data_IF_864230139381
#
_entry.id   IF_864230139381
#
_cell.length_a   1.000
_cell.length_b   1.000
_cell.length_c   1.000
_cell.angle_alpha   90.00
_cell.angle_beta   90.00
_cell.angle_gamma   90.00
#
_symmetry.space_group_name_H-M   'P 1'
#
loop_
_entity.id
_entity.type
_entity.pdbx_description
1 polymer ?
#
# COMPACT_ATOMS: atom_id res chain seq x y z
N UNK A 1 10.13 25.84 -9.40
CA UNK A 1 10.31 27.14 -8.68
C UNK A 1 8.76 27.49 -8.65
N UNK A 2 7.80 27.45 -7.46
CA UNK A 2 6.60 28.31 -7.79
C UNK A 2 6.83 30.21 -7.51
N UNK A 3 6.35 30.62 -8.40
CA UNK A 3 6.73 31.98 -8.15
C UNK A 3 5.05 32.84 -7.84
N UNK A 4 5.18 32.84 -6.16
CA UNK A 4 4.01 33.00 -5.61
C UNK A 4 3.96 34.76 -5.42
N UNK A 5 2.76 34.82 -5.46
CA UNK A 5 1.76 35.63 -5.95
C UNK A 5 2.37 36.93 -4.14
N UNK A 6 2.12 38.34 -4.51
CA UNK A 6 2.41 39.35 -3.33
C UNK A 6 1.53 39.30 -2.57
N UNK A 7 2.17 39.69 -1.21
CA UNK A 7 1.32 39.35 -0.12
C UNK A 7 0.60 38.16 0.64
N UNK A 8 1.24 36.92 0.09
CA UNK A 8 1.17 35.61 0.27
C UNK A 8 2.34 35.01 1.54
N UNK A 9 1.66 34.67 3.01
CA UNK A 9 2.45 34.17 4.15
C UNK A 9 3.04 33.27 4.31
N UNK A 10 4.35 33.14 4.88
CA UNK A 10 5.54 31.96 4.96
C UNK A 10 5.01 30.65 5.07
N UNK A 11 3.44 30.37 5.96
CA UNK A 11 3.25 29.32 6.35
C UNK A 11 2.62 28.78 5.03
N UNK A 12 1.82 29.16 4.36
CA UNK A 12 1.02 29.34 3.02
C UNK A 12 2.27 29.16 1.86
N UNK A 13 3.10 29.36 1.99
CA UNK A 13 4.46 29.32 0.64
C UNK A 13 4.65 27.67 1.33
N UNK A 14 5.12 27.39 2.22
CA UNK A 14 5.65 25.98 2.98
C UNK A 14 4.45 25.37 2.60
N UNK A 15 3.34 25.42 2.83
CA UNK A 15 2.41 23.92 2.37
C UNK A 15 2.45 23.92 0.71
N UNK A 16 2.22 25.12 0.05
CA UNK A 16 1.91 24.60 -1.08
C UNK A 16 3.35 24.36 -1.87
N UNK A 17 4.46 24.58 -1.45
CA UNK A 17 5.96 23.92 -1.59
C UNK A 17 5.71 22.60 -1.39
N UNK A 18 5.47 22.25 -0.21
CA UNK A 18 5.63 21.21 0.25
C UNK A 18 4.89 20.06 -0.03
N UNK A 19 3.54 20.66 -0.95
CA UNK A 19 2.72 19.76 -1.95
C UNK A 19 3.05 19.66 -3.47
N UNK A 20 3.91 20.68 -3.82
CA UNK A 20 4.28 20.54 -5.03
C UNK A 20 5.80 19.74 -5.16
N UNK A 21 6.58 19.48 -4.10
CA UNK A 21 7.71 18.74 -4.25
C UNK A 21 6.82 17.74 -4.31
N UNK A 22 5.71 17.10 -4.25
CA UNK A 22 5.28 15.76 -4.19
C UNK A 22 4.81 15.06 -6.39
N UNK A 23 4.32 16.87 -6.49
CA UNK A 23 3.12 16.78 -7.55
C UNK A 23 4.29 17.28 -8.84
N UNK A 24 4.42 18.64 -8.36
CA UNK A 24 5.70 19.39 -9.61
C UNK A 24 6.86 18.57 -9.87
N UNK A 25 7.22 18.72 -10.95
CA UNK A 25 8.76 18.22 -11.42
C UNK A 25 8.93 19.55 -12.87
N UNK A 26 10.20 19.75 -13.10
CA UNK A 26 10.60 20.60 -14.22
C UNK A 26 11.19 19.36 -15.31
N UNK A 27 10.07 19.65 -15.62
CA UNK A 27 10.84 18.51 -17.44
C UNK A 27 11.98 18.86 -17.78
N UNK A 28 12.53 20.00 -18.11
CA UNK A 28 13.58 20.41 -18.42
C UNK A 28 14.49 19.43 -17.63
N UNK A 29 14.51 19.20 -15.90
CA UNK A 29 15.74 18.36 -15.30
C UNK A 29 14.85 17.01 -15.17
N UNK A 30 15.64 16.13 -15.96
CA UNK A 30 15.28 14.60 -15.70
C UNK A 30 15.20 14.01 -14.62
N UNK A 31 16.68 13.98 -13.86
CA UNK A 31 16.60 13.55 -12.47
C UNK A 31 15.27 14.29 -11.74
N UNK A 32 14.88 15.14 -11.54
CA UNK A 32 13.68 15.93 -11.46
C UNK A 32 12.45 14.93 -11.24
N UNK A 33 12.30 14.73 -12.42
CA UNK A 33 11.39 13.79 -13.20
C UNK A 33 11.21 12.28 -12.48
N UNK A 34 12.90 11.93 -13.08
CA UNK A 34 12.46 10.23 -12.42
C UNK A 34 12.49 10.09 -11.09
N UNK A 35 12.89 10.94 -10.52
CA UNK A 35 12.95 11.33 -8.45
C UNK A 35 11.41 10.97 -8.12
N UNK A 36 10.46 11.94 -9.03
CA UNK A 36 9.13 12.41 -8.95
C UNK A 36 8.48 10.75 -9.19
N UNK A 37 8.81 10.05 -10.16
CA UNK A 37 7.65 8.98 -10.72
C UNK A 37 8.40 8.01 -10.04
N UNK A 38 9.69 7.67 -9.54
CA UNK A 38 9.83 6.51 -8.70
C UNK A 38 9.38 6.57 -7.67
N UNK A 39 9.08 7.76 -6.84
CA UNK A 39 8.75 8.21 -5.62
C UNK A 39 7.44 7.88 -5.60
N UNK A 40 6.55 7.91 -6.55
CA UNK A 40 5.01 7.74 -6.91
C UNK A 40 4.84 5.97 -7.08
N UNK A 41 5.93 5.50 -7.52
CA UNK A 41 5.95 4.11 -8.15
C UNK A 41 6.17 3.32 -6.43
N UNK A 42 7.21 3.35 -5.28
CA UNK A 42 7.51 3.18 -4.12
C UNK A 42 6.31 3.05 -3.58
N UNK A 43 5.15 4.08 -3.25
CA UNK A 43 4.24 4.70 -2.33
C UNK A 43 3.24 3.43 -2.98
N UNK A 44 2.83 3.30 -4.24
CA UNK A 44 1.87 2.56 -5.19
C UNK A 44 2.21 0.72 -4.86
N UNK A 45 3.46 0.68 -4.51
CA UNK A 45 3.89 -0.99 -3.76
C UNK A 45 2.64 -1.07 -2.57
N UNK A 46 2.31 -0.04 -1.68
CA UNK A 46 1.66 -0.56 -0.06
C UNK A 46 0.47 -0.92 -0.31
N UNK A 47 -0.13 -0.57 -1.70
CA UNK A 47 -1.71 -1.30 -1.44
C UNK A 47 -1.61 -2.16 -2.29
N UNK A 48 -0.73 -2.38 -3.46
CA UNK A 48 -0.43 -3.51 -4.46
C UNK A 48 -0.58 -4.74 -3.23
N UNK A 49 0.82 -4.28 -2.76
CA UNK A 49 0.99 -5.32 -1.15
C UNK A 49 -0.40 -5.93 -0.31
N UNK A 50 -0.95 -5.32 -0.21
CA UNK A 50 -1.86 -4.95 1.15
C UNK A 50 -2.90 -5.73 0.43
N UNK A 51 -3.52 -5.52 -0.76
CA UNK A 51 -5.30 -5.74 -1.28
C UNK A 51 -4.76 -6.70 -2.11
N UNK A 52 -5.64 -8.19 -1.97
CA UNK A 52 -5.64 -9.20 -3.05
C UNK A 52 -6.01 -8.98 -4.12
N UNK A 53 -7.13 -8.12 -4.34
CA UNK A 53 -7.56 -7.58 -5.61
C UNK A 53 -7.37 -6.43 -5.98
N UNK A 54 -6.54 -6.81 -7.05
CA UNK A 54 -5.76 -5.61 -8.26
C UNK A 54 -6.82 -4.24 -8.19
N UNK A 55 -8.19 -4.66 -8.27
CA UNK A 55 -9.15 -3.56 -8.50
C UNK A 55 -9.00 -2.23 -7.09
N UNK A 56 -9.06 -3.22 -6.21
CA UNK A 56 -9.02 -2.64 -4.59
C UNK A 56 -7.49 -1.39 -4.65
N UNK A 57 -6.59 -2.42 -4.76
CA UNK A 57 -5.17 -1.81 -5.03
C UNK A 57 -5.16 -0.42 -6.03
N UNK A 58 -5.68 -1.09 -7.49
CA UNK A 58 -5.66 0.88 -8.04
C UNK A 58 -5.99 1.78 -7.63
N UNK A 59 -7.24 1.79 -7.30
CA UNK A 59 -8.44 2.08 -6.76
C UNK A 59 -8.03 3.17 -5.43
N UNK A 60 -7.22 2.67 -4.93
CA UNK A 60 -6.64 2.89 -2.91
C UNK A 60 -5.21 4.14 -3.94
N UNK A 61 -4.53 3.24 -4.77
CA UNK A 61 -3.42 4.33 -5.71
C UNK A 61 -3.86 5.60 -5.91
N UNK A 62 -5.10 5.28 -6.75
CA UNK A 62 -5.79 6.84 -7.60
C UNK A 62 -6.37 7.34 -6.16
N UNK A 63 -7.06 7.18 -5.14
CA UNK A 63 -6.93 7.91 -3.85
C UNK A 63 -5.84 8.41 -3.31
N UNK A 64 -4.66 7.99 -2.92
CA UNK A 64 -3.48 8.15 -2.23
C UNK A 64 -2.87 9.55 -3.48
N UNK A 65 -3.31 9.32 -4.85
CA UNK A 65 -2.76 10.39 -5.56
C UNK A 65 -3.23 11.45 -5.93
N UNK A 66 -4.87 11.19 -6.02
CA UNK A 66 -5.82 12.34 -6.23
C UNK A 66 -5.40 13.00 -4.87
N UNK A 67 -5.89 13.04 -3.61
CA UNK A 67 -5.86 13.89 -2.52
C UNK A 67 -5.00 14.50 -2.34
N UNK A 68 -3.61 14.54 -2.58
CA UNK A 68 -2.87 15.67 -2.31
C UNK A 68 -2.56 16.64 -3.28
N UNK A 69 -2.82 15.93 -4.58
CA UNK A 69 -3.44 16.33 -6.08
C UNK A 69 -4.30 17.64 -6.03
N UNK A 70 -5.40 17.41 -5.21
CA UNK A 70 -6.17 17.92 -4.92
C UNK A 70 -6.22 19.62 -4.07
N UNK A 71 -5.74 19.07 -3.31
CA UNK A 71 -5.10 20.05 -2.19
C UNK A 71 -3.93 21.15 -2.57
N UNK A 72 -3.34 20.44 -3.26
CA UNK A 72 -2.21 21.24 -4.18
C UNK A 72 -2.79 21.87 -5.07
N UNK A 73 -4.14 21.62 -5.65
CA UNK A 73 -4.56 22.70 -6.69
C UNK A 73 -5.43 23.42 -5.78
N UNK A 74 -6.58 23.26 -5.02
CA UNK A 74 -7.16 24.33 -4.54
C UNK A 74 -6.54 25.56 -3.47
N UNK A 75 -5.23 24.87 -2.80
CA UNK A 75 -4.33 25.47 -2.45
C UNK A 75 -3.85 26.65 -3.82
N UNK A 76 -3.20 26.37 -4.36
CA UNK A 76 -2.51 27.27 -5.60
C UNK A 76 -3.62 28.10 -6.22
N UNK A 77 -4.44 27.58 -6.65
CA UNK A 77 -6.15 28.90 -7.24
C UNK A 77 -6.07 29.74 -5.80
N UNK A 78 -6.59 28.97 -4.67
CA UNK A 78 -6.59 30.15 -3.97
C UNK A 78 -5.42 31.08 -3.46
N UNK A 79 -4.71 30.98 -3.08
CA UNK A 79 -3.13 31.83 -2.62
C UNK A 79 -2.31 32.03 -3.87
N UNK A 80 -2.16 31.63 -4.76
CA UNK A 80 -1.21 32.43 -5.96
C UNK A 80 -2.20 32.05 -7.25
N UNK A 81 -3.20 32.77 -7.70
CA UNK A 81 -4.19 32.46 -8.94
C UNK A 81 -3.69 33.05 -9.56
N UNK A 82 -2.54 34.01 -9.84
CA UNK A 82 -1.80 34.20 -11.05
C UNK A 82 -1.07 33.30 -11.34
N UNK A 83 -0.24 32.63 -11.01
CA UNK A 83 0.52 31.33 -11.46
C UNK A 83 -0.12 30.36 -11.73
N UNK A 84 -1.23 30.26 -11.20
CA UNK A 84 -2.49 28.72 -11.13
C UNK A 84 -3.20 29.02 -12.82
N UNK A 85 -3.67 30.48 -13.13
CA UNK A 85 -4.07 30.68 -14.43
C UNK A 85 -3.33 30.46 -15.34
N UNK A 86 -1.79 31.01 -15.12
CA UNK A 86 -0.61 31.01 -16.65
C UNK A 86 -0.41 29.32 -16.83
N UNK A 87 -0.53 28.55 -15.52
CA UNK A 87 0.43 27.32 -15.48
C UNK A 87 -1.02 26.24 -15.32
N UNK A 88 -1.83 26.59 -15.02
CA UNK A 88 -3.30 25.37 -15.06
C UNK A 88 -3.20 24.19 -16.13
N UNK A 89 -3.07 24.57 -17.64
CA UNK A 89 -2.95 23.43 -18.18
C UNK A 89 -1.26 22.80 -18.44
N UNK A 90 -0.60 23.05 -18.47
CA UNK A 90 0.65 22.39 -18.17
C UNK A 90 0.74 21.83 -16.78
N UNK A 91 0.02 21.82 -15.96
CA UNK A 91 -0.18 21.38 -14.11
C UNK A 91 -0.87 20.02 -14.76
N UNK A 92 -2.18 20.61 -15.17
CA UNK A 92 -2.96 19.66 -15.69
C UNK A 92 -2.65 18.15 -16.08
N UNK A 93 -1.86 18.67 -17.47
CA UNK A 93 -1.02 17.56 -18.37
C UNK A 93 -0.33 16.62 -17.50
N UNK A 94 0.57 17.91 -16.51
CA UNK A 94 1.70 16.53 -15.80
C UNK A 94 0.97 15.97 -15.11
N UNK A 95 0.03 16.31 -14.12
CA UNK A 95 -0.92 15.15 -13.29
C UNK A 95 -1.69 14.08 -14.26
N UNK A 96 -1.94 14.35 -15.38
CA UNK A 96 -2.70 13.49 -16.32
C UNK A 96 -1.99 12.63 -16.56
N UNK A 97 -0.45 12.69 -17.40
CA UNK A 97 0.49 12.14 -17.91
C UNK A 97 0.45 10.68 -16.34
N UNK A 98 1.01 11.38 -14.96
CA UNK A 98 1.65 11.19 -13.86
C UNK A 98 0.43 10.00 -13.91
N UNK A 99 -0.61 10.02 -13.63
CA UNK A 99 -2.29 9.61 -13.48
C UNK A 99 -2.12 8.01 -14.40
N UNK A 100 -2.04 8.74 -15.54
CA UNK A 100 -2.15 7.14 -16.04
C UNK A 100 -1.28 6.40 -16.09
N UNK A 101 0.54 6.83 -15.76
CA UNK A 101 1.46 6.11 -15.28
C UNK A 101 1.18 5.11 -13.84
N UNK A 102 0.25 5.52 -12.97
CA UNK A 102 0.27 5.26 -12.10
C UNK A 102 -0.52 4.16 -12.14
N UNK A 103 -1.74 3.98 -12.92
CA UNK A 103 -3.26 2.95 -13.38
C UNK A 103 -2.35 1.96 -13.80
N UNK A 104 -2.02 2.36 -15.16
CA UNK A 104 -0.39 1.28 -15.78
C UNK A 104 0.30 0.45 -14.92
N UNK A 105 1.03 0.98 -14.29
CA UNK A 105 1.63 0.18 -13.12
C UNK A 105 1.16 -0.36 -12.47
N UNK A 106 -0.27 0.02 -11.18
CA UNK A 106 -0.73 -0.80 -10.47
C UNK A 106 -1.49 -1.84 -10.55
N UNK A 107 -2.07 -1.81 -12.34
CA UNK A 107 -2.59 -3.28 -13.24
C UNK A 107 -1.54 -4.04 -13.28
N UNK A 108 -0.62 -3.35 -13.83
CA UNK A 108 0.18 -4.52 -14.32
C UNK A 108 1.38 -5.06 -13.49
N UNK A 109 1.60 -4.51 -12.45
CA UNK A 109 2.31 -4.73 -11.26
C UNK A 109 1.77 -5.83 -10.00
N UNK A 110 0.24 -5.86 -10.07
CA UNK A 110 -0.76 -6.39 -9.22
C UNK A 110 -0.93 -7.65 -10.14
N UNK A 111 -1.24 -7.67 -11.35
CA UNK A 111 -1.41 -9.08 -12.26
C UNK A 111 -0.11 -9.74 -11.77
N UNK A 112 1.25 -9.19 -12.57
CA UNK A 112 2.25 -9.86 -12.05
C UNK A 112 2.54 -10.26 -10.89
N UNK A 113 2.59 -9.79 -9.93
CA UNK A 113 2.58 -10.16 -8.51
C UNK A 113 1.35 -11.16 -7.76
N UNK A 114 0.34 -11.02 -8.39
CA UNK A 114 -0.74 -12.26 -8.17
C UNK A 114 -0.46 -13.40 -8.82
N UNK A 115 0.09 -13.57 -10.10
CA UNK A 115 0.50 -14.78 -10.32
C UNK A 115 1.83 -15.73 -9.82
N UNK A 116 3.04 -14.93 -9.45
CA UNK A 116 4.26 -15.39 -9.01
C UNK A 116 3.51 -15.30 -7.42
N UNK A 117 3.48 -14.80 -6.80
CA UNK A 117 4.01 -14.04 -4.95
C UNK A 117 2.60 -14.96 -4.22
N UNK A 118 1.34 -14.27 -4.82
CA UNK A 118 -0.14 -14.98 -4.02
C UNK A 118 -0.25 -16.20 -4.15
N UNK A 119 0.06 -16.86 -5.34
CA UNK A 119 -0.27 -18.29 -4.99
C UNK A 119 0.53 -19.27 -3.99
N UNK A 120 1.79 -18.84 -3.80
CA UNK A 120 2.74 -19.08 -3.02
C UNK A 120 2.43 -18.83 -1.87
N UNK A 121 1.75 -18.13 -1.37
CA UNK A 121 1.52 -17.68 0.19
C UNK A 121 0.35 -18.24 0.87
N UNK A 122 -0.50 -18.32 -0.53
CA UNK A 122 -2.03 -19.05 -0.22
C UNK A 122 -1.48 -20.42 0.14
N UNK A 123 -1.02 -21.28 -0.81
CA UNK A 123 -0.56 -23.26 -0.50
C UNK A 123 0.22 -22.63 0.53
N UNK A 124 1.31 -22.11 1.14
CA UNK A 124 2.04 -22.25 2.69
C UNK A 124 1.11 -21.59 3.63
N UNK A 125 -0.08 -21.26 3.43
CA UNK A 125 -1.09 -21.23 4.43
C UNK A 125 -2.16 -22.09 4.57
N UNK A 126 -2.08 -22.40 4.06
CA UNK A 126 -3.10 -23.92 3.76
C UNK A 126 -2.12 -25.35 4.46
N UNK A 127 -1.12 -25.24 4.03
CA UNK A 127 -0.14 -26.11 4.26
C UNK A 127 0.15 -25.84 6.18
N UNK A 128 0.36 -24.82 6.63
CA UNK A 128 -0.04 -24.49 7.67
C UNK A 128 -1.24 -25.22 8.87
N UNK A 129 -2.50 -24.34 8.29
CA UNK A 129 -3.40 -24.85 8.28
C UNK A 129 -3.73 -26.27 8.20
N UNK A 130 -3.21 -27.22 7.72
CA UNK A 130 -3.18 -28.91 7.41
C UNK A 130 -2.35 -29.60 8.63
N UNK A 131 -1.33 -29.16 8.80
CA UNK A 131 -0.66 -29.03 9.37
C UNK A 131 -0.62 -28.74 11.14
N UNK A 132 -2.07 -27.73 11.37
CA UNK A 132 -2.63 -27.71 12.70
C UNK A 132 -3.94 -28.66 12.94
N UNK A 133 -4.48 -29.05 11.73
CA UNK A 133 -5.47 -30.17 11.72
C UNK A 133 -5.13 -31.47 11.72
N UNK A 134 -3.84 -31.88 11.36
CA UNK A 134 -2.87 -33.15 11.87
C UNK A 134 -2.65 -33.32 13.28
N UNK A 135 -2.57 -32.04 14.03
CA UNK A 135 -2.46 -31.98 15.26
C UNK A 135 -3.74 -32.10 16.48
N UNK A 136 -5.02 -32.53 16.00
CA UNK A 136 -5.85 -32.77 16.76
C UNK A 136 -5.30 -33.76 17.54
N UNK A 137 -5.23 -33.78 19.09
CA UNK A 137 -4.55 -35.06 20.14
C UNK A 137 -6.54 -35.49 20.98
N UNK A 138 -6.29 -36.64 20.41
CA UNK A 138 -7.78 -36.79 21.71
C UNK A 138 -7.02 -36.89 23.06
N UNK A 139 -7.93 -36.92 23.85
CA UNK A 139 -7.66 -37.10 25.27
C UNK A 139 -8.06 -38.38 25.45
N UNK A 140 -7.37 -39.51 25.91
CA UNK A 140 -7.65 -41.00 26.14
C UNK A 140 -8.38 -41.12 27.15
N UNK A 141 -8.47 -40.07 28.36
CA UNK A 141 -9.36 -40.69 29.33
C UNK A 141 -10.91 -39.55 29.70
N UNK A 142 -11.00 -38.65 28.76
CA UNK A 142 -11.86 -38.06 28.37
C UNK A 142 -12.77 -37.60 26.99
N UNK A 143 -12.46 -38.15 26.23
CA UNK A 143 -12.46 -37.52 24.89
C UNK A 143 -12.81 -36.63 24.26
N UNK A 144 -11.86 -35.35 24.44
CA UNK A 144 -12.17 -34.06 24.57
C UNK A 144 -10.81 -33.89 23.71
N UNK A 145 -11.24 -33.21 22.45
CA UNK A 145 -10.01 -32.91 21.45
C UNK A 145 -9.35 -31.55 21.65
N UNK A 146 -7.92 -32.03 21.62
CA UNK A 146 -7.04 -30.03 22.06
C UNK A 146 -6.13 -30.07 20.59
N UNK A 147 -6.37 -28.47 20.42
CA UNK A 147 -5.27 -28.33 18.99
C UNK A 147 -3.93 -28.16 19.10
N UNK A 148 -3.61 -29.08 20.36
CA UNK A 148 -1.83 -28.94 21.00
C UNK A 148 -1.65 -29.31 22.03
N UNK A 149 -0.51 -30.56 21.86
CA UNK A 149 0.23 -31.21 22.57
C UNK A 149 0.61 -30.53 24.11
N UNK A 150 -0.75 -30.82 24.93
CA UNK A 150 -0.13 -30.31 26.14
C UNK A 150 -0.06 -31.15 27.26
N UNK A 151 0.78 -30.99 28.30
CA UNK A 151 1.13 -31.98 29.08
C UNK A 151 -0.26 -32.76 30.33
N UNK A 152 -0.88 -31.47 29.75
CA UNK A 152 -2.03 -32.19 31.33
C UNK A 152 -3.76 -31.88 29.99
N UNK A 153 -5.00 -32.50 29.91
CA UNK A 153 -6.02 -32.25 29.46
C UNK A 153 -6.79 -31.40 30.30
N UNK A 154 -6.92 -30.15 29.35
CA UNK A 154 -7.44 -28.64 30.15
C UNK A 154 -8.87 -28.83 30.60
N UNK A 155 -9.75 -30.49 30.48
CA UNK A 155 -11.17 -30.65 30.61
C UNK A 155 -10.63 -31.50 32.25
N UNK A 156 -9.96 -32.67 31.74
CA UNK A 156 -10.27 -33.77 32.87
C UNK A 156 -8.52 -33.24 33.92
N UNK A 157 -8.27 -32.22 33.97
CA UNK A 157 -6.76 -32.03 33.93
C UNK A 157 -5.53 -33.11 34.47
N UNK A 158 -5.81 -34.51 33.88
CA UNK A 158 -5.27 -35.70 33.80
C UNK A 158 -3.91 -35.74 33.04
N UNK A 159 -3.12 -35.90 33.77
CA UNK A 159 -1.47 -35.83 32.91
C UNK A 159 -1.47 -37.09 31.46
N UNK A 160 -1.03 -36.01 30.29
CA UNK A 160 -1.28 -37.01 29.35
C UNK A 160 0.37 -37.77 28.68
N UNK A 161 0.25 -38.84 29.24
CA UNK A 161 1.68 -39.89 28.94
C UNK A 161 1.99 -39.43 27.32
N UNK A 162 2.85 -38.92 27.03
CA UNK A 162 3.63 -38.50 25.44
C UNK A 162 4.41 -39.66 25.13
N UNK A 163 3.74 -40.60 24.46
CA UNK A 163 4.75 -41.94 23.86
C UNK A 163 6.16 -40.95 23.24
N UNK A 164 6.93 -41.43 23.34
CA UNK A 164 8.31 -40.78 22.59
C UNK A 164 8.84 -41.34 21.29
N UNK A 165 7.76 -42.05 20.47
CA UNK A 165 8.34 -42.53 19.56
C UNK A 165 7.96 -42.53 18.27
N UNK A 166 7.47 -40.95 18.95
CA UNK A 166 7.05 -40.19 16.97
C UNK A 166 7.85 -38.22 17.18
N UNK A 167 9.19 -38.59 17.27
CA UNK A 167 9.99 -37.66 17.37
C UNK A 167 10.90 -37.77 15.61
#
# INVERSE_FOLDING_TARGET
>A
MINFDAGISSERRMIIQFLANYIMYDSNNLMKVIFIYISWMVICLIPILNFNNYKQAYSMNLYTFFFPNFFFYVFLYRYSPNYFDLNLYVLGIKTFILGLLIITFSIGLSILLSKTVRKRGQSQLENFKKLIEKHEYKCPYCGTNMNSISVYCYNCLKKLELDNDEL
#
